data_IF_731713898057
#
_entry.id   IF_731713898057
#
_cell.length_a   1.000
_cell.length_b   1.000
_cell.length_c   1.000
_cell.angle_alpha   90.00
_cell.angle_beta   90.00
_cell.angle_gamma   90.00
#
_symmetry.space_group_name_H-M   'P 1'
#
loop_
_entity.id
_entity.type
_entity.pdbx_description
1 polymer ?
#
# COMPACT_ATOMS: atom_id res chain seq x y z
N UNK A 1 12.82 -52.84 -49.56
CA UNK A 1 11.58 -52.45 -50.59
C UNK A 1 10.42 -52.73 -50.02
N UNK A 2 9.31 -51.04 -50.07
CA UNK A 2 9.01 -50.11 -50.64
C UNK A 2 9.03 -48.82 -49.33
N UNK A 3 9.47 -47.75 -48.93
CA UNK A 3 9.42 -46.52 -49.97
C UNK A 3 8.02 -45.43 -49.85
N UNK A 4 7.79 -44.66 -49.31
CA UNK A 4 7.15 -43.21 -48.95
C UNK A 4 5.61 -43.25 -48.76
N UNK A 5 5.21 -42.67 -48.20
CA UNK A 5 5.07 -41.02 -48.22
C UNK A 5 4.46 -40.48 -47.07
N UNK A 6 5.21 -39.21 -45.93
CA UNK A 6 5.29 -37.95 -45.73
C UNK A 6 3.77 -37.64 -45.64
N UNK A 7 3.53 -37.10 -44.27
CA UNK A 7 2.63 -35.93 -43.69
C UNK A 7 3.63 -35.63 -42.64
N UNK A 8 4.23 -34.08 -43.18
CA UNK A 8 4.58 -33.61 -42.42
C UNK A 8 3.80 -32.31 -41.78
N UNK A 9 3.49 -32.60 -40.46
CA UNK A 9 2.82 -31.06 -40.32
C UNK A 9 3.39 -30.33 -39.07
N UNK A 10 4.60 -29.58 -39.14
CA UNK A 10 4.77 -27.87 -38.25
C UNK A 10 4.84 -28.20 -37.02
N UNK A 11 6.24 -28.58 -36.25
CA UNK A 11 5.59 -28.26 -34.98
C UNK A 11 6.10 -26.51 -35.58
N UNK A 12 4.95 -25.32 -34.52
CA UNK A 12 5.03 -24.06 -35.08
C UNK A 12 4.85 -23.47 -33.57
N UNK A 13 6.02 -23.23 -33.07
CA UNK A 13 5.83 -22.23 -31.70
C UNK A 13 4.46 -21.68 -30.92
N UNK A 14 4.46 -21.90 -29.43
CA UNK A 14 4.02 -21.03 -28.52
C UNK A 14 4.92 -20.92 -27.27
N UNK A 15 6.25 -20.88 -27.77
CA UNK A 15 7.37 -20.60 -26.35
C UNK A 15 7.28 -19.09 -26.88
N UNK A 16 6.43 -18.35 -26.59
CA UNK A 16 6.37 -16.99 -26.25
C UNK A 16 5.55 -16.32 -25.66
N UNK A 17 5.23 -16.68 -24.62
CA UNK A 17 4.57 -16.59 -23.09
C UNK A 17 4.83 -17.07 -21.88
N UNK A 18 5.88 -16.59 -21.59
CA UNK A 18 6.15 -16.25 -20.55
C UNK A 18 8.01 -15.58 -19.81
N UNK A 19 8.73 -15.13 -20.70
CA UNK A 19 9.76 -14.56 -20.74
C UNK A 19 9.81 -13.49 -19.54
N UNK A 20 8.80 -12.59 -19.55
CA UNK A 20 8.82 -11.44 -18.57
C UNK A 20 8.66 -12.33 -16.99
N UNK A 21 8.40 -13.81 -16.55
CA UNK A 21 8.24 -13.91 -15.72
C UNK A 21 9.56 -14.56 -14.98
N UNK A 22 10.22 -15.05 -15.85
CA UNK A 22 11.12 -15.62 -15.68
C UNK A 22 12.70 -14.48 -15.26
N UNK A 23 12.58 -13.95 -15.38
CA UNK A 23 13.79 -12.57 -15.12
C UNK A 23 13.64 -12.00 -13.77
N UNK A 24 12.64 -12.75 -12.76
CA UNK A 24 12.65 -13.21 -11.16
C UNK A 24 12.72 -13.61 -10.69
N UNK A 25 13.38 -15.07 -11.42
CA UNK A 25 13.64 -16.09 -10.94
C UNK A 25 14.46 -16.45 -10.27
N UNK A 26 15.91 -15.57 -9.49
CA UNK A 26 16.70 -15.53 -8.70
C UNK A 26 16.35 -14.03 -7.66
N UNK A 27 15.08 -13.31 -7.59
CA UNK A 27 14.66 -12.16 -6.96
C UNK A 27 13.61 -12.17 -6.16
N UNK A 28 13.43 -12.43 -4.92
CA UNK A 28 12.46 -12.50 -4.14
C UNK A 28 11.65 -11.13 -4.53
N UNK A 29 10.49 -11.86 -5.21
CA UNK A 29 9.33 -10.81 -6.08
C UNK A 29 8.76 -9.86 -5.35
N UNK A 30 8.70 -10.48 -3.79
CA UNK A 30 8.37 -9.97 -2.52
C UNK A 30 9.11 -8.78 -1.75
N UNK A 31 10.57 -9.06 -2.18
CA UNK A 31 11.71 -7.56 -1.56
C UNK A 31 11.39 -7.00 -2.56
N UNK A 32 11.51 -7.10 -3.86
CA UNK A 32 11.04 -5.98 -5.30
C UNK A 32 10.11 -5.01 -4.70
N UNK A 33 8.84 -5.72 -4.74
CA UNK A 33 7.81 -4.62 -4.28
C UNK A 33 7.86 -3.93 -2.63
N UNK A 34 8.73 -4.29 -1.79
CA UNK A 34 8.32 -3.92 -0.50
C UNK A 34 9.45 -2.43 -0.77
N UNK A 35 10.63 -2.94 -1.44
CA UNK A 35 11.84 -1.65 -1.30
C UNK A 35 10.97 -1.11 -2.82
N UNK A 36 10.86 -1.12 -3.71
CA UNK A 36 10.25 -0.17 -4.33
C UNK A 36 9.35 0.80 -3.15
N UNK A 37 7.97 0.29 -3.30
CA UNK A 37 7.47 1.25 -2.63
C UNK A 37 7.91 1.95 -1.21
N UNK A 38 8.55 1.69 -0.55
CA UNK A 38 9.45 2.46 -0.01
C UNK A 38 10.24 3.34 -0.09
N UNK A 39 11.31 3.25 -1.14
CA UNK A 39 11.39 3.96 -2.35
C UNK A 39 11.25 5.24 -2.49
N UNK A 40 9.68 5.06 -3.28
CA UNK A 40 8.66 5.34 -4.07
C UNK A 40 8.22 6.69 -2.93
N UNK A 41 7.84 5.69 -1.94
CA UNK A 41 7.11 6.98 -0.78
C UNK A 41 8.21 7.79 -0.22
N UNK A 42 9.45 7.53 0.22
CA UNK A 42 10.30 8.25 0.65
C UNK A 42 10.66 9.52 -0.74
N UNK A 43 10.80 8.98 -1.79
CA UNK A 43 10.77 10.12 -3.05
C UNK A 43 9.55 11.09 -3.04
N UNK A 44 7.98 10.71 -2.91
CA UNK A 44 6.95 11.53 -2.65
C UNK A 44 7.37 12.96 -1.90
N UNK A 45 8.41 12.35 -0.66
CA UNK A 45 8.34 13.48 -0.06
C UNK A 45 9.57 14.22 -0.13
N UNK A 46 10.39 14.44 -1.14
CA UNK A 46 11.57 14.83 -1.41
C UNK A 46 12.95 14.55 -0.88
N UNK A 47 12.16 13.00 -0.08
CA UNK A 47 13.62 12.28 0.17
C UNK A 47 14.89 11.71 -0.44
N UNK A 48 15.79 11.15 -0.03
CA UNK A 48 16.61 9.86 -0.84
C UNK A 48 17.25 9.15 0.22
N UNK A 49 17.00 8.16 0.41
CA UNK A 49 17.36 6.83 0.78
C UNK A 49 18.49 5.76 -0.01
N UNK A 50 19.78 6.29 0.36
CA UNK A 50 21.24 5.15 -0.28
C UNK A 50 20.94 3.90 0.41
N UNK A 51 20.36 3.78 1.62
CA UNK A 51 20.66 2.15 1.82
C UNK A 51 19.52 1.14 1.24
N UNK A 52 19.08 1.71 0.77
CA UNK A 52 17.59 0.69 -0.27
C UNK A 52 18.26 -0.31 -0.98
N UNK A 53 18.12 -1.69 -1.75
CA UNK A 53 18.71 -2.24 -2.34
C UNK A 53 18.60 -2.19 -3.68
N UNK A 54 19.19 -2.12 -4.68
CA UNK A 54 19.05 -1.48 -6.13
C UNK A 54 18.15 -2.73 -6.25
N UNK A 55 16.56 -2.01 -7.63
CA UNK A 55 15.72 -3.29 -7.79
C UNK A 55 16.00 -2.67 -9.31
N UNK A 56 16.11 -4.48 -10.00
CA UNK A 56 16.28 -4.30 -11.25
C UNK A 56 14.96 -3.24 -12.17
N UNK A 57 15.52 -2.26 -13.03
CA UNK A 57 14.66 -1.56 -13.69
C UNK A 57 13.92 -2.37 -14.27
N UNK A 58 12.42 -2.37 -14.52
CA UNK A 58 11.62 -3.47 -14.98
C UNK A 58 10.08 -2.32 -15.24
N UNK A 59 9.85 -2.41 -16.33
CA UNK A 59 8.51 -1.17 -16.77
C UNK A 59 7.16 -2.15 -16.17
N UNK A 60 7.74 -2.73 -15.08
CA UNK A 60 6.63 -4.00 -14.77
C UNK A 60 4.85 -3.09 -14.02
N UNK A 61 4.26 -3.15 -14.87
CA UNK A 61 2.51 -2.14 -13.90
C UNK A 61 2.37 -2.83 -13.08
N UNK A 62 2.67 -3.79 -12.30
CA UNK A 62 2.64 -4.16 -10.89
C UNK A 62 2.85 -3.68 -10.04
N UNK A 63 4.39 -2.98 -10.35
CA UNK A 63 4.82 -2.09 -9.30
C UNK A 63 3.79 -1.15 -8.76
N UNK A 64 3.58 -0.36 -10.09
CA UNK A 64 2.83 0.55 -10.25
C UNK A 64 0.91 0.41 -9.26
N UNK A 65 0.58 -0.65 -9.48
CA UNK A 65 -0.33 -1.46 -8.62
C UNK A 65 -0.32 -1.29 -7.36
N UNK A 66 0.85 -1.57 -7.24
CA UNK A 66 1.19 -1.86 -5.38
C UNK A 66 1.35 -0.53 -4.71
N UNK A 67 2.21 0.14 -5.73
CA UNK A 67 2.30 1.99 -4.94
C UNK A 67 0.63 2.77 -4.93
N UNK A 68 0.45 2.65 -6.01
CA UNK A 68 -1.52 3.20 -6.26
C UNK A 68 -2.60 2.51 -4.98
N UNK A 69 -2.55 1.06 -5.00
CA UNK A 69 -3.48 0.93 -3.47
C UNK A 69 -2.74 0.88 -2.15
N UNK A 70 -1.43 0.62 -2.41
CA UNK A 70 -1.09 1.69 -0.83
C UNK A 70 -1.06 2.58 -0.59
N UNK A 71 -1.34 3.96 -1.64
CA UNK A 71 -1.37 4.96 -1.41
C UNK A 71 -3.05 5.21 -0.98
N UNK A 72 -3.75 4.58 -1.53
CA UNK A 72 -5.57 4.61 -1.54
C UNK A 72 -5.21 4.44 0.23
N UNK A 73 -4.87 3.44 0.64
CA UNK A 73 -4.57 2.47 1.62
C UNK A 73 -4.50 3.67 2.76
N UNK A 74 -3.10 4.30 2.36
CA UNK A 74 -2.47 5.14 3.55
C UNK A 74 -3.64 6.31 3.79
N UNK A 75 -4.26 7.16 2.59
CA UNK A 75 -5.48 8.34 2.34
C UNK A 75 -6.87 7.90 3.36
N UNK A 76 -7.07 6.79 2.92
CA UNK A 76 -8.23 5.79 3.73
C UNK A 76 -8.03 6.13 5.36
N UNK A 77 -7.22 5.55 6.03
CA UNK A 77 -6.52 4.81 7.13
C UNK A 77 -5.56 6.47 7.92
N UNK A 78 -5.25 7.26 7.35
CA UNK A 78 -3.88 8.35 7.60
C UNK A 78 -4.30 8.80 9.06
N UNK A 79 -5.02 8.83 9.91
CA UNK A 79 -5.11 9.10 11.24
C UNK A 79 -4.79 8.12 11.86
N UNK A 80 -5.30 6.63 11.77
CA UNK A 80 -4.76 5.43 12.59
C UNK A 80 -3.27 5.41 11.92
N UNK A 81 -3.11 5.61 10.74
CA UNK A 81 -1.36 4.97 10.82
C UNK A 81 -0.34 6.00 11.25
N UNK A 82 -1.15 7.36 10.85
CA UNK A 82 -0.36 8.55 11.78
C UNK A 82 -0.16 8.00 13.16
N UNK A 83 -1.28 8.20 13.86
CA UNK A 83 -1.53 7.71 15.22
C UNK A 83 -0.11 6.22 15.58
N UNK A 84 -0.23 5.18 14.64
CA UNK A 84 0.29 4.13 14.79
C UNK A 84 2.09 4.49 14.48
N UNK A 85 2.47 5.29 13.75
CA UNK A 85 3.87 5.84 13.64
C UNK A 85 4.53 6.81 14.58
N UNK A 86 3.26 7.82 15.23
CA UNK A 86 3.90 8.22 16.52
C UNK A 86 3.99 7.95 17.75
N UNK A 87 3.36 6.52 18.00
CA UNK A 87 3.07 5.63 19.16
C UNK A 87 4.72 4.95 18.46
N UNK A 88 5.27 4.63 17.89
CA UNK A 88 6.98 3.88 17.84
C UNK A 88 7.67 5.09 18.41
N UNK A 89 7.22 6.41 17.92
CA UNK A 89 8.17 7.36 18.00
C UNK A 89 8.31 8.17 19.80
N UNK A 90 7.93 6.90 20.54
CA UNK A 90 8.03 7.73 22.22
C UNK A 90 9.37 7.80 22.30
N UNK A 91 9.32 9.51 22.55
CA UNK A 91 10.12 10.52 22.97
C UNK A 91 11.65 10.44 21.59
N UNK A 92 10.91 10.56 20.56
CA UNK A 92 11.46 11.14 19.28
C UNK A 92 12.44 9.56 19.25
N UNK A 93 12.14 8.45 19.43
CA UNK A 93 13.09 7.24 18.76
C UNK A 93 12.12 6.44 18.93
N UNK A 94 13.05 5.98 17.18
CA UNK A 94 11.96 4.56 17.15
C UNK A 94 12.99 3.56 16.81
N UNK A 95 13.09 2.72 17.53
CA UNK A 95 13.67 1.11 17.55
C UNK A 95 12.91 0.14 16.54
N UNK A 96 14.18 -0.67 15.48
CA UNK A 96 13.52 -1.68 14.68
C UNK A 96 12.55 -2.89 15.87
N UNK A 97 13.39 -2.75 17.17
CA UNK A 97 12.61 -4.08 18.01
C UNK A 97 11.23 -3.66 17.74
N UNK A 98 10.69 -2.54 18.08
CA UNK A 98 9.52 -1.81 18.29
C UNK A 98 8.47 -2.02 16.52
N UNK A 99 9.62 -1.72 15.64
CA UNK A 99 8.71 -2.00 14.27
C UNK A 99 8.44 -3.44 14.19
N UNK A 100 9.43 -4.25 14.26
CA UNK A 100 9.03 -5.97 14.75
C UNK A 100 7.69 -6.22 15.22
N UNK A 101 7.48 -5.63 16.57
CA UNK A 101 6.39 -6.14 17.26
C UNK A 101 5.22 -5.64 16.58
N UNK A 102 4.95 -4.44 15.97
CA UNK A 102 4.23 -3.43 15.71
C UNK A 102 3.76 -4.64 14.25
N UNK A 103 4.61 -5.39 13.40
CA UNK A 103 4.64 -6.38 12.02
C UNK A 103 4.06 -7.41 12.38
N UNK A 104 4.69 -7.99 13.87
CA UNK A 104 4.18 -9.31 14.50
C UNK A 104 2.37 -8.85 14.75
N UNK A 105 2.22 -8.11 15.32
CA UNK A 105 0.40 -7.47 15.48
C UNK A 105 -0.40 -7.63 14.28
N UNK A 106 0.48 -7.68 12.89
CA UNK A 106 -0.69 -7.52 11.80
C UNK A 106 -0.98 -9.32 11.31
N UNK A 107 -0.13 -9.72 11.90
CA UNK A 107 -0.13 -11.37 11.35
C UNK A 107 -1.10 -12.17 12.96
N UNK A 108 -1.04 -11.53 14.38
CA UNK A 108 -2.38 -12.15 15.26
C UNK A 108 -3.61 -11.44 14.73
N UNK A 109 -4.17 -12.45 14.62
CA UNK A 109 -5.32 -12.35 15.25
C UNK A 109 -6.15 -11.85 16.61
N UNK A 110 -6.77 -11.05 16.76
CA UNK A 110 -7.06 -10.84 18.35
C UNK A 110 -8.60 -11.56 18.70
N UNK A 111 -9.45 -11.81 17.67
CA UNK A 111 -10.47 -12.76 17.50
C UNK A 111 -10.20 -14.29 17.98
N UNK A 112 -10.75 -14.78 18.76
CA UNK A 112 -11.00 -15.98 19.77
C UNK A 112 -10.96 -17.08 18.26
N UNK A 113 -11.07 -17.32 17.32
CA UNK A 113 -10.95 -18.31 16.35
C UNK A 113 -9.38 -18.86 16.48
N UNK A 114 -8.61 -19.45 17.06
CA UNK A 114 -7.36 -19.99 16.73
C UNK A 114 -7.46 -20.61 15.14
N UNK A 115 -8.04 -20.39 14.16
CA UNK A 115 -7.83 -21.05 12.75
C UNK A 115 -7.70 -20.41 12.17
N UNK A 116 -6.96 -19.15 11.73
CA UNK A 116 -6.75 -18.29 10.75
C UNK A 116 -5.54 -17.68 10.53
N UNK A 117 -3.79 -17.41 11.29
CA UNK A 117 -2.81 -16.72 10.95
C UNK A 117 -2.91 -16.65 9.42
N UNK A 118 -3.60 -15.85 8.85
CA UNK A 118 -3.79 -15.73 7.17
C UNK A 118 -3.50 -14.12 6.92
N UNK A 119 -2.15 -14.09 5.94
CA UNK A 119 -2.35 -13.08 5.36
C UNK A 119 -3.32 -12.51 3.88
N UNK A 120 -4.33 -12.05 4.45
CA UNK A 120 -4.80 -11.59 3.42
C UNK A 120 -4.48 -10.00 2.98
N UNK A 121 -5.17 -9.66 1.37
CA UNK A 121 -4.54 -8.56 0.90
C UNK A 121 -4.31 -7.48 1.40
N UNK A 122 -5.49 -7.12 2.68
CA UNK A 122 -6.02 -5.97 3.24
C UNK A 122 -4.46 -6.12 3.84
N UNK A 123 -4.32 -6.87 4.52
CA UNK A 123 -2.80 -6.81 5.56
C UNK A 123 -1.28 -6.61 4.90
N UNK A 124 -1.31 -7.22 3.67
CA UNK A 124 -0.46 -7.02 2.83
C UNK A 124 0.30 -6.02 2.33
N UNK A 125 -1.02 -4.93 1.77
CA UNK A 125 -1.53 -3.57 1.26
C UNK A 125 -0.99 -2.39 2.43
N UNK A 126 -1.72 -3.10 3.29
CA UNK A 126 -1.32 -2.14 5.59
C UNK A 126 0.04 -2.33 5.73
N UNK A 127 0.55 -3.53 5.71
CA UNK A 127 1.90 -3.82 6.23
C UNK A 127 2.95 -3.10 5.10
N UNK A 128 2.98 -2.97 3.61
CA UNK A 128 3.76 -2.00 2.71
C UNK A 128 3.51 -0.69 2.78
N UNK A 129 2.02 -0.19 3.38
CA UNK A 129 2.32 1.08 3.06
C UNK A 129 2.46 1.93 4.78
N UNK A 130 2.34 0.83 5.62
CA UNK A 130 2.96 0.97 7.26
C UNK A 130 4.56 1.17 7.00
N UNK A 131 5.19 0.47 6.20
CA UNK A 131 6.73 0.33 6.23
C UNK A 131 7.18 1.26 5.50
N UNK A 132 6.42 2.18 4.28
CA UNK A 132 6.79 3.17 3.95
C UNK A 132 6.93 4.60 4.86
N UNK A 133 5.51 4.56 4.99
CA UNK A 133 5.64 5.79 6.41
C UNK A 133 6.57 5.39 7.07
N UNK A 134 6.65 4.42 8.04
CA UNK A 134 7.79 4.46 8.85
C UNK A 134 9.22 4.58 8.34
N UNK A 135 9.60 4.67 7.66
CA UNK A 135 10.92 4.32 6.19
C UNK A 135 10.69 6.21 6.29
N UNK A 136 9.60 6.93 5.90
CA UNK A 136 9.65 8.37 5.81
C UNK A 136 10.74 9.07 7.05
N UNK A 137 9.90 8.70 8.33
CA UNK A 137 9.98 9.21 9.58
C UNK A 137 11.49 8.47 9.89
N UNK A 138 12.28 7.47 9.83
CA UNK A 138 13.32 6.64 9.71
C UNK A 138 14.13 8.24 8.94
N UNK A 139 13.81 8.21 7.83
CA UNK A 139 14.75 9.21 7.09
C UNK A 139 14.92 11.03 7.71
N UNK A 140 13.69 11.10 8.18
CA UNK A 140 13.49 12.59 8.84
C UNK A 140 14.70 12.61 10.13
N UNK A 141 14.92 10.83 10.70
CA UNK A 141 15.67 10.78 11.74
C UNK A 141 17.24 11.16 11.37
N UNK A 142 17.62 11.01 10.20
CA UNK A 142 18.89 9.93 9.55
C UNK A 142 19.35 8.80 9.79
N UNK A 143 18.15 7.94 10.14
CA UNK A 143 18.58 6.41 10.32
C UNK A 143 18.62 5.58 8.77
N UNK A 144 19.27 5.95 7.90
CA UNK A 144 19.42 5.34 6.74
C UNK A 144 19.31 3.63 7.08
N UNK A 145 20.41 3.34 7.56
CA UNK A 145 20.39 2.01 7.86
C UNK A 145 19.00 1.22 8.73
N UNK A 146 18.72 1.63 9.18
CA UNK A 146 17.29 1.51 9.99
C UNK A 146 16.00 1.21 8.64
N UNK A 147 15.92 2.10 7.64
CA UNK A 147 15.10 1.87 6.05
C UNK A 147 15.44 0.59 5.65
N UNK A 148 16.79 0.24 5.44
CA UNK A 148 17.65 -0.84 4.76
C UNK A 148 16.39 -1.88 5.81
N UNK A 149 16.90 -2.00 7.18
CA UNK A 149 16.62 -3.11 8.06
C UNK A 149 14.99 -3.56 8.02
N UNK A 150 14.08 -2.45 8.43
CA UNK A 150 13.04 -2.47 8.42
C UNK A 150 12.21 -2.76 6.55
N UNK A 151 12.58 -2.79 5.39
CA UNK A 151 12.30 -2.94 4.27
C UNK A 151 13.40 -4.21 4.44
N UNK A 152 14.23 -5.33 4.34
CA UNK A 152 14.89 -6.40 4.97
C UNK A 152 13.52 -7.14 5.65
N UNK A 153 13.57 -6.86 6.70
CA UNK A 153 12.10 -7.69 7.52
C UNK A 153 10.87 -8.09 7.21
N UNK A 154 10.54 -6.72 6.07
CA UNK A 154 9.32 -6.66 5.85
C UNK A 154 9.07 -7.41 4.43
N UNK A 155 9.71 -7.35 3.82
CA UNK A 155 10.23 -8.27 2.65
C UNK A 155 10.26 -10.04 3.39
N UNK A 156 10.92 -10.14 4.52
CA UNK A 156 11.01 -11.30 4.54
C UNK A 156 9.91 -11.94 5.65
N UNK A 157 9.12 -11.47 6.33
CA UNK A 157 7.82 -11.27 6.73
C UNK A 157 7.04 -11.81 5.66
N UNK A 158 6.64 -10.92 4.58
CA UNK A 158 5.43 -10.84 3.85
C UNK A 158 5.91 -12.26 3.20
N UNK A 159 6.50 -12.20 2.59
CA UNK A 159 7.13 -13.70 2.06
C UNK A 159 7.03 -15.09 2.75
N UNK A 160 7.31 -15.20 3.90
CA UNK A 160 7.21 -16.30 4.97
C UNK A 160 5.26 -16.35 4.98
N UNK A 161 5.01 -15.15 4.78
CA UNK A 161 3.48 -15.66 5.29
C UNK A 161 2.94 -16.04 4.22
N UNK A 162 3.03 -15.26 2.90
CA UNK A 162 2.33 -15.55 1.25
C UNK A 162 2.99 -16.97 1.12
N UNK A 163 3.81 -17.72 1.43
CA UNK A 163 4.36 -18.68 1.37
C UNK A 163 3.12 -19.92 1.82
N UNK A 164 3.31 -19.70 3.16
CA UNK A 164 2.47 -20.17 4.48
C UNK A 164 1.29 -20.88 4.05
N UNK A 165 0.78 -19.30 3.92
CA UNK A 165 -0.53 -19.13 3.78
C UNK A 165 -1.76 -19.02 2.57
N UNK A 166 -1.08 -18.75 1.40
CA UNK A 166 -1.59 -18.12 0.21
C UNK A 166 -2.39 -19.54 -0.64
N UNK A 167 -1.44 -20.49 -0.73
CA UNK A 167 -1.86 -22.00 -1.01
C UNK A 167 -2.84 -22.67 -0.85
N UNK A 168 -3.21 -22.40 0.71
CA UNK A 168 -4.40 -23.08 1.67
C UNK A 168 -5.50 -22.45 1.27
N UNK A 169 -5.73 -21.06 1.01
CA UNK A 169 -5.97 -19.94 1.11
C UNK A 169 -6.65 -19.48 -0.73
N UNK A 170 -6.23 -20.50 -1.75
CA UNK A 170 -6.44 -20.36 -3.25
C UNK A 170 -6.32 -18.95 -3.31
N UNK A 171 -5.21 -18.04 -2.45
CA UNK A 171 -4.87 -17.01 -2.95
C UNK A 171 -3.64 -16.90 -3.99
N UNK A 172 -3.41 -15.66 -4.81
CA UNK A 172 -2.03 -15.75 -6.04
C UNK A 172 -2.18 -14.06 -6.04
N UNK A 173 -0.83 -13.73 -6.64
CA UNK A 173 -0.61 -12.29 -7.04
C UNK A 173 -1.52 -12.24 -7.98
N UNK A 174 -1.85 -13.04 -9.55
CA UNK A 174 -3.00 -12.04 -10.49
C UNK A 174 -4.25 -11.82 -9.42
N UNK A 175 -4.75 -12.67 -8.65
CA UNK A 175 -6.25 -12.63 -7.76
C UNK A 175 -6.01 -11.38 -6.96
N UNK A 176 -4.41 -10.92 -6.64
CA UNK A 176 -4.53 -9.48 -5.76
C UNK A 176 -4.48 -8.55 -6.61
N UNK A 177 -3.96 -8.17 -8.27
CA UNK A 177 -3.79 -7.49 -8.80
C UNK A 177 -5.26 -6.92 -9.54
N UNK A 178 -5.87 -8.07 -9.74
CA UNK A 178 -6.86 -7.96 -10.06
C UNK A 178 -8.25 -7.38 -9.26
N UNK A 179 -7.90 -7.58 -7.96
CA UNK A 179 -8.68 -6.81 -7.18
C UNK A 179 -8.03 -5.57 -6.73
N UNK A 180 -6.39 -4.83 -7.07
CA UNK A 180 -5.85 -3.95 -6.85
C UNK A 180 -6.51 -2.90 -8.08
N UNK A 181 -6.75 -3.71 -9.13
CA UNK A 181 -7.58 -2.80 -10.15
C UNK A 181 -8.86 -1.86 -10.05
N UNK A 182 -9.32 -3.04 -9.49
CA UNK A 182 -11.06 -2.87 -9.44
C UNK A 182 -10.97 -1.87 -7.63
N UNK A 183 -10.03 -1.89 -7.03
CA UNK A 183 -9.85 -1.11 -5.70
C UNK A 183 -9.34 0.58 -6.13
N UNK A 184 -8.80 0.97 -7.13
CA UNK A 184 -8.21 2.31 -7.82
C UNK A 184 -9.47 2.54 -8.67
N UNK A 185 -10.04 1.83 -9.94
CA UNK A 185 -11.25 2.33 -10.46
C UNK A 185 -12.69 2.56 -9.77
N UNK A 186 -12.85 2.55 -8.54
CA UNK A 186 -13.39 2.47 -7.13
C UNK A 186 -13.35 3.85 -6.76
N UNK A 187 -11.91 4.04 -6.21
CA UNK A 187 -11.81 4.99 -5.78
C UNK A 187 -11.02 6.48 -6.70
N UNK A 188 -10.81 6.28 -7.95
CA UNK A 188 -11.32 7.59 -8.78
C UNK A 188 -12.33 7.63 -9.10
N UNK A 189 -13.20 6.62 -8.93
CA UNK A 189 -14.92 7.14 -9.39
C UNK A 189 -15.63 7.77 -8.07
N UNK A 190 -15.04 7.21 -6.91
CA UNK A 190 -15.66 7.92 -5.55
C UNK A 190 -15.06 9.59 -5.54
N UNK A 191 -13.72 9.70 -5.60
CA UNK A 191 -12.99 11.07 -5.38
C UNK A 191 -13.75 11.83 -6.85
N UNK A 192 -14.07 11.26 -7.96
CA UNK A 192 -14.46 12.09 -9.14
C UNK A 192 -15.97 12.41 -8.25
N UNK A 193 -16.94 11.78 -8.07
CA UNK A 193 -18.41 11.93 -7.50
C UNK A 193 -17.98 13.30 -5.92
N UNK A 194 -17.11 12.86 -5.43
CA UNK A 194 -17.08 13.95 -3.77
C UNK A 194 -16.80 15.00 -4.87
N UNK A 195 -16.02 15.28 -5.96
CA UNK A 195 -14.99 16.40 -6.50
C UNK A 195 -16.57 17.19 -7.13
N UNK A 196 -17.35 16.42 -7.85
CA UNK A 196 -18.40 16.61 -8.65
C UNK A 196 -19.53 17.36 -7.23
N UNK A 197 -20.12 16.27 -6.34
CA UNK A 197 -20.47 17.04 -5.26
C UNK A 197 -19.99 18.22 -4.26
N UNK A 198 -18.41 18.25 -4.59
CA UNK A 198 -17.91 19.60 -3.90
C UNK A 198 -18.23 20.63 -4.54
N UNK A 199 -18.17 20.48 -6.28
CA UNK A 199 -18.67 21.51 -7.16
C UNK A 199 -19.72 22.02 -6.82
N UNK A 200 -20.62 20.81 -7.14
CA UNK A 200 -22.25 21.63 -7.35
C UNK A 200 -22.60 22.12 -5.96
N UNK A 201 -22.16 21.94 -4.53
CA UNK A 201 -22.15 22.29 -3.22
C UNK A 201 -21.52 23.98 -3.33
N UNK A 202 -20.20 24.06 -4.04
CA UNK A 202 -19.76 25.50 -4.27
C UNK A 202 -20.98 26.04 -5.08
N UNK A 203 -21.05 25.73 -6.15
CA UNK A 203 -22.14 25.88 -7.46
C UNK A 203 -23.59 26.47 -6.89
N UNK A 204 -23.60 26.08 -5.61
CA UNK A 204 -25.14 26.16 -4.62
C UNK A 204 -24.87 27.19 -4.08
N UNK A 205 -23.40 26.90 -3.41
CA UNK A 205 -23.49 28.27 -2.43
C UNK A 205 -22.95 29.54 -3.10
N UNK A 206 -22.41 29.47 -4.42
CA UNK A 206 -22.46 31.02 -5.21
C UNK A 206 -24.04 31.40 -5.58
N UNK A 207 -24.72 30.42 -5.95
CA UNK A 207 -26.30 30.41 -6.12
C UNK A 207 -26.84 31.38 -5.19
N UNK A 208 -26.41 30.46 -3.90
CA UNK A 208 -26.64 31.74 -2.25
C UNK A 208 -26.51 32.52 -2.48
N UNK A 209 -24.70 32.52 -2.48
CA UNK A 209 -24.15 33.99 -2.57
C UNK A 209 -24.86 35.21 -3.51
N UNK A 210 -25.55 34.59 -4.57
CA UNK A 210 -26.09 35.70 -5.59
C UNK A 210 -27.58 36.67 -4.29
N UNK A 211 -28.13 35.24 -3.66
CA UNK A 211 -29.48 35.17 -3.10
C UNK A 211 -29.17 36.62 -1.77
N UNK A 212 -28.04 35.97 -0.74
CA UNK A 212 -27.58 36.26 0.57
C UNK A 212 -27.05 37.32 0.69
N UNK A 213 -26.46 38.41 0.15
CA UNK A 213 -26.40 40.18 -0.04
C UNK A 213 -27.09 40.87 1.26
N UNK A 214 -28.28 40.14 1.39
CA UNK A 214 -29.15 40.88 2.32
C UNK A 214 -29.62 39.78 3.56
N UNK A 215 -28.94 39.55 4.69
CA UNK A 215 -29.61 39.41 5.64
C UNK A 215 -28.50 39.15 6.65
N UNK A 216 -28.26 40.17 7.43
CA UNK A 216 -27.62 40.04 9.10
C UNK A 216 -26.84 38.74 9.68
N UNK A 217 -25.80 39.44 10.18
CA UNK A 217 -25.51 39.61 11.68
C UNK A 217 -25.85 37.96 12.19
N UNK A 218 -24.48 37.13 12.66
CA UNK A 218 -25.55 36.33 13.74
C UNK A 218 -23.93 35.37 14.47
N UNK A 219 -23.55 35.58 15.57
CA UNK A 219 -22.56 34.85 15.96
C UNK A 219 -22.68 33.75 16.32
N UNK A 220 -22.33 32.45 16.69
CA UNK A 220 -22.65 31.40 17.48
C UNK A 220 -22.30 30.28 17.75
N UNK A 221 -20.90 29.51 17.19
CA UNK A 221 -21.21 28.10 18.14
C UNK A 221 -19.52 27.82 17.81
N UNK A 222 -18.73 28.53 18.76
CA UNK A 222 -17.40 28.21 19.27
C UNK A 222 -17.55 26.97 20.66
N UNK A 223 -18.62 26.62 20.83
CA UNK A 223 -18.23 26.16 22.31
C UNK A 223 -18.59 24.53 22.50
N UNK A 224 -18.00 23.83 21.36
CA UNK A 224 -17.85 22.25 21.71
C UNK A 224 -16.81 21.28 21.81
N UNK A 225 -15.42 22.27 21.15
CA UNK A 225 -14.07 21.54 21.31
C UNK A 225 -13.64 21.80 23.33
N UNK A 226 -14.45 22.72 23.86
CA UNK A 226 -13.78 22.54 25.32
C UNK A 226 -14.22 21.60 26.13
N UNK A 227 -15.25 20.59 25.82
CA UNK A 227 -15.98 19.70 26.14
C UNK A 227 -15.14 18.25 26.48
N UNK A 228 -14.73 17.77 25.71
CA UNK A 228 -13.67 16.52 25.40
C UNK A 228 -12.33 16.14 26.03
N UNK A 229 -11.68 17.60 26.09
CA UNK A 229 -10.53 17.83 26.85
C UNK A 229 -10.58 17.81 28.55
N UNK A 230 -11.85 17.25 28.53
CA UNK A 230 -11.98 17.67 30.20
C UNK A 230 -12.82 16.22 30.28
N UNK A 231 -12.32 15.26 29.91
CA UNK A 231 -12.58 14.08 30.48
C UNK A 231 -11.44 12.97 29.87
N UNK A 232 -10.89 13.04 31.35
CA UNK A 232 -9.05 12.16 31.67
C UNK A 232 -9.22 11.38 31.11
#
# INVERSE_FOLDING_TARGET
MSVTDVSRNKQCCDDAVNESVDFLKGVNIIQSYVTDYIRYRVHLQNGYCPCLPEIPSSDDYRFELIRAVALIFEQKHSEELTNMVTALCIHGRLTFQRYVKVVECFAQNNDDDERDEQLSYGRLVALIAFAGLVAIKLCDMGMFPDVSMIASYTSKFLHKQVVLTWPQNKRSWESFFDRAKMIIDRNETEENEQFNLKSEYSRWWLSIRALVIFSMLGIGAFTLIKAMLRAR
#
